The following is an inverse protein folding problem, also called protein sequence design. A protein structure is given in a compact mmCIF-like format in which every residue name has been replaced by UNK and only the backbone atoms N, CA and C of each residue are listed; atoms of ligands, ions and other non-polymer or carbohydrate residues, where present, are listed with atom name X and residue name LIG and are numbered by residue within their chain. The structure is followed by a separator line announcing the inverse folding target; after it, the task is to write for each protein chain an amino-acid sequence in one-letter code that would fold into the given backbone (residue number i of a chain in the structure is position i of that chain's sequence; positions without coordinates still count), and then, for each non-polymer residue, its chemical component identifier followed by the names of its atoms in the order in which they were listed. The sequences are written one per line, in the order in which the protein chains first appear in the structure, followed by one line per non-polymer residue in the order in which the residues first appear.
data_IF_922202146209
#
_entry.id   IF_922202146209
#
_cell.length_a   1.000
_cell.length_b   1.000
_cell.length_c   1.000
_cell.angle_alpha   90.00
_cell.angle_beta   90.00
_cell.angle_gamma   90.00
#
_symmetry.space_group_name_H-M   'P 1'
#
loop_
_entity.id
_entity.type
_entity.pdbx_description
1 polymer ?
#
# COMPACT_ATOMS: atom_id res chain seq x y z
N UNK A 1 -25.95 93.21 40.60
CA UNK A 1 -25.10 93.96 40.02
C UNK A 1 -24.77 93.61 38.59
N UNK A 2 -24.87 93.79 37.17
CA UNK A 2 -24.15 93.54 36.17
C UNK A 2 -22.80 94.10 35.80
N UNK A 3 -22.39 93.35 35.37
CA UNK A 3 -21.13 93.23 34.41
C UNK A 3 -20.35 92.25 33.84
N UNK A 4 -20.55 91.15 32.89
CA UNK A 4 -20.56 91.43 31.08
C UNK A 4 -19.53 92.24 30.68
N UNK A 5 -17.83 91.93 30.16
CA UNK A 5 -17.74 90.98 29.01
C UNK A 5 -16.38 91.20 28.09
N UNK A 6 -16.11 89.86 27.79
CA UNK A 6 -15.36 89.84 26.65
C UNK A 6 -13.62 90.57 26.65
N UNK A 7 -12.82 89.84 25.62
CA UNK A 7 -12.85 89.53 24.52
C UNK A 7 -11.33 88.85 24.50
N UNK A 8 -11.62 87.57 23.83
CA UNK A 8 -10.38 86.60 23.20
C UNK A 8 -8.76 87.16 22.40
N UNK A 9 -7.89 86.37 22.72
CA UNK A 9 -6.93 85.79 21.68
C UNK A 9 -5.58 85.38 21.99
N UNK A 10 -5.24 84.35 21.57
CA UNK A 10 -4.06 84.14 21.44
C UNK A 10 -2.57 83.48 22.10
N UNK A 11 -2.17 82.37 22.70
CA UNK A 11 -0.66 81.96 22.84
C UNK A 11 -0.69 80.75 22.73
N UNK A 12 0.27 80.16 21.35
CA UNK A 12 0.45 78.76 21.70
C UNK A 12 1.74 78.43 22.72
N UNK A 13 1.07 77.14 23.29
CA UNK A 13 1.96 76.33 24.20
C UNK A 13 2.20 74.92 23.72
N UNK A 14 3.73 74.37 24.03
CA UNK A 14 4.14 73.20 23.73
C UNK A 14 4.20 71.94 25.31
N UNK A 15 4.25 71.09 24.57
CA UNK A 15 3.47 69.48 25.80
C UNK A 15 4.73 69.81 27.13
N UNK A 16 4.57 68.72 28.04
CA UNK A 16 4.24 67.18 27.91
C UNK A 16 3.47 67.14 29.20
N UNK A 17 2.92 65.80 28.78
CA UNK A 17 3.18 64.52 30.04
C UNK A 17 1.63 65.09 31.07
N UNK A 18 0.74 64.10 31.02
CA UNK A 18 0.34 63.56 31.96
C UNK A 18 -0.88 62.47 32.33
N UNK A 19 -0.87 61.53 32.09
CA UNK A 19 -1.71 60.34 33.04
C UNK A 19 -2.89 59.95 31.72
N UNK A 20 -2.67 58.47 31.45
CA UNK A 20 -3.59 57.76 31.37
C UNK A 20 -5.24 58.11 30.87
N UNK A 21 -5.03 57.72 29.33
CA UNK A 21 -6.39 57.18 28.63
C UNK A 21 -6.82 55.83 28.41
N UNK A 22 -7.44 55.05 28.69
CA UNK A 22 -7.48 53.65 28.90
C UNK A 22 -7.84 53.83 27.48
N UNK A 23 -7.41 52.81 26.46
CA UNK A 23 -7.39 52.53 25.03
C UNK A 23 -8.05 51.25 24.97
N UNK A 24 -9.07 51.04 25.13
CA UNK A 24 -9.89 49.96 25.11
C UNK A 24 -9.21 49.03 23.84
N UNK A 25 -8.32 48.22 23.66
CA UNK A 25 -8.10 48.01 22.15
C UNK A 25 -8.60 46.21 22.43
N UNK A 26 -9.93 45.72 21.71
CA UNK A 26 -10.42 44.70 21.79
C UNK A 26 -9.48 44.20 20.66
N UNK A 27 -8.61 42.73 21.22
CA UNK A 27 -8.26 41.69 20.52
C UNK A 27 -8.90 41.13 20.21
N UNK A 28 -9.79 40.58 19.15
CA UNK A 28 -10.74 39.52 19.10
C UNK A 28 -9.77 38.44 17.92
N UNK A 29 -8.68 37.81 19.33
CA UNK A 29 -8.60 36.47 18.61
C UNK A 29 -9.75 36.05 17.87
N UNK A 30 -9.49 35.79 16.96
CA UNK A 30 -10.15 34.65 16.20
C UNK A 30 -9.37 33.39 16.18
N UNK A 31 -10.00 32.47 17.44
CA UNK A 31 -9.91 31.13 17.62
C UNK A 31 -10.93 30.77 16.75
N UNK A 32 -9.80 30.72 15.32
CA UNK A 32 -10.20 29.28 14.24
C UNK A 32 -9.76 28.10 14.93
N UNK A 33 -10.10 27.57 15.78
CA UNK A 33 -10.30 26.02 15.75
C UNK A 33 -10.47 25.45 14.75
N UNK A 34 -9.50 25.39 13.77
CA UNK A 34 -9.46 24.58 12.43
C UNK A 34 -10.19 22.96 13.36
N UNK A 35 -11.34 23.34 13.28
CA UNK A 35 -11.94 21.15 13.59
C UNK A 35 -11.85 20.98 12.16
N UNK A 36 -10.12 20.18 12.26
CA UNK A 36 -10.53 19.23 11.26
C UNK A 36 -11.17 17.71 11.42
N UNK A 37 -12.67 18.10 10.63
CA UNK A 37 -13.45 16.89 10.44
C UNK A 37 -12.27 15.74 9.55
N UNK A 38 -11.77 15.06 10.17
CA UNK A 38 -11.89 13.88 10.03
C UNK A 38 -12.41 12.95 9.64
N UNK A 39 -13.28 13.02 8.36
CA UNK A 39 -13.70 11.70 8.22
C UNK A 39 -12.77 10.36 7.87
N UNK A 40 -13.11 9.94 9.18
CA UNK A 40 -12.63 8.34 9.85
C UNK A 40 -13.31 7.80 8.75
N UNK A 41 -12.11 7.48 7.88
CA UNK A 41 -12.52 5.98 7.24
C UNK A 41 -12.67 5.06 8.02
N UNK A 42 -13.92 4.34 8.39
CA UNK A 42 -13.67 3.23 8.95
C UNK A 42 -13.08 1.98 8.58
N UNK A 43 -12.09 1.57 9.11
CA UNK A 43 -11.11 0.89 8.82
C UNK A 43 -12.12 -0.97 9.12
N UNK A 44 -12.06 -1.42 8.20
CA UNK A 44 -12.62 -3.37 8.31
C UNK A 44 -12.42 -3.84 9.30
N UNK A 45 -13.24 -3.97 10.66
CA UNK A 45 -12.06 -4.87 11.65
C UNK A 45 -11.77 -6.35 11.06
N UNK A 46 -11.34 -6.25 9.72
CA UNK A 46 -10.23 -7.58 9.31
C UNK A 46 -9.18 -7.19 9.60
N UNK A 47 -9.02 -5.49 9.44
CA UNK A 47 -7.63 -4.90 9.00
C UNK A 47 -7.06 -4.23 10.04
N UNK A 48 -7.92 -3.91 11.06
CA UNK A 48 -7.84 -3.08 12.48
C UNK A 48 -6.45 -3.79 13.10
N UNK A 49 -6.24 -5.08 12.75
CA UNK A 49 -5.23 -5.78 13.46
C UNK A 49 -3.95 -6.46 12.24
N UNK A 50 -2.79 -6.24 13.36
CA UNK A 50 -1.72 -6.65 12.05
C UNK A 50 -1.69 -8.36 12.55
N UNK A 51 -1.69 -8.54 13.52
CA UNK A 51 -1.84 -10.19 14.42
C UNK A 51 -2.57 -10.89 13.28
N UNK A 52 -1.55 -12.23 12.93
CA UNK A 52 -2.28 -13.41 12.02
C UNK A 52 -3.29 -13.89 12.45
N UNK A 53 -4.66 -13.71 12.02
CA UNK A 53 -5.83 -14.60 12.30
C UNK A 53 -5.45 -15.85 11.76
N UNK A 54 -5.71 -16.39 12.78
CA UNK A 54 -6.24 -17.80 12.67
C UNK A 54 -7.45 -18.61 12.21
N UNK A 55 -6.82 -19.20 10.99
CA UNK A 55 -8.16 -20.02 10.22
C UNK A 55 -7.76 -21.26 9.89
N UNK A 56 -8.59 -22.46 9.42
CA UNK A 56 -8.91 -23.41 8.92
C UNK A 56 -9.80 -23.36 7.96
N UNK A 57 -8.89 -24.21 6.65
CA UNK A 57 -9.34 -24.33 5.74
C UNK A 57 -9.14 -25.83 4.74
N UNK A 58 -10.20 -26.23 4.34
CA UNK A 58 -10.26 -27.51 4.13
C UNK A 58 -10.83 -28.06 2.01
N UNK A 59 -9.51 -27.72 1.61
CA UNK A 59 -10.19 -28.25 -0.02
C UNK A 59 -9.04 -29.29 -0.87
N UNK A 60 -9.55 -29.59 -1.72
CA UNK A 60 -8.74 -30.37 -2.90
C UNK A 60 -8.23 -29.14 -3.88
N UNK A 61 -6.79 -29.05 -4.20
CA UNK A 61 -5.97 -28.08 -4.70
C UNK A 61 -6.20 -28.56 -6.42
N UNK A 62 -6.26 -29.90 -6.44
CA UNK A 62 -6.40 -30.72 -8.15
C UNK A 62 -7.91 -29.77 -8.64
N UNK A 63 -9.04 -30.59 -7.72
CA UNK A 63 -10.30 -30.14 -7.93
C UNK A 63 -10.21 -28.29 -8.20
N UNK A 64 -9.82 -27.36 -7.61
CA UNK A 64 -10.02 -26.03 -7.29
C UNK A 64 -9.44 -25.54 -8.68
N UNK A 65 -8.41 -26.21 -9.03
CA UNK A 65 -7.57 -26.11 -10.38
C UNK A 65 -8.74 -26.01 -11.52
N UNK A 66 -9.15 -27.65 -11.67
CA UNK A 66 -9.80 -28.19 -12.96
C UNK A 66 -11.37 -27.08 -12.86
N UNK A 67 -11.78 -27.20 -11.76
CA UNK A 67 -13.22 -26.90 -11.73
C UNK A 67 -13.79 -25.22 -11.35
N UNK A 68 -12.52 -24.01 -11.23
CA UNK A 68 -12.41 -22.71 -11.14
C UNK A 68 -11.74 -21.92 -12.00
N UNK A 69 -12.15 -21.17 -12.50
CA UNK A 69 -11.34 -19.99 -13.24
C UNK A 69 -11.78 -18.47 -12.94
N UNK A 70 -11.57 -17.67 -13.98
CA UNK A 70 -11.55 -16.07 -13.58
C UNK A 70 -13.19 -15.91 -12.97
N UNK A 71 -14.14 -16.61 -13.43
CA UNK A 71 -16.03 -16.49 -13.83
C UNK A 71 -16.40 -17.88 -12.50
N UNK A 72 -15.86 -19.01 -12.72
CA UNK A 72 -16.32 -19.77 -11.76
C UNK A 72 -15.81 -20.42 -10.63
N UNK A 73 -16.63 -20.30 -9.51
CA UNK A 73 -16.66 -20.88 -8.27
C UNK A 73 -16.72 -21.90 -7.73
N UNK A 74 -16.19 -22.82 -6.70
CA UNK A 74 -16.58 -24.05 -6.07
C UNK A 74 -17.34 -23.38 -4.50
N UNK A 75 -17.81 -24.10 -4.12
CA UNK A 75 -18.20 -24.48 -2.71
C UNK A 75 -16.98 -24.47 -1.84
N UNK A 76 -16.79 -24.19 -0.13
CA UNK A 76 -16.35 -24.70 0.67
C UNK A 76 -16.94 -23.74 1.70
N UNK A 77 -15.56 -24.02 2.91
CA UNK A 77 -15.88 -23.04 4.18
C UNK A 77 -14.62 -22.77 4.41
N UNK A 78 -14.57 -21.60 5.63
CA UNK A 78 -13.19 -21.23 6.38
C UNK A 78 -13.73 -21.63 7.72
N UNK A 79 -13.02 -22.09 8.74
CA UNK A 79 -12.87 -21.94 10.04
C UNK A 79 -12.51 -20.83 10.73
N UNK A 80 -13.43 -20.13 11.45
CA UNK A 80 -12.68 -18.88 11.98
C UNK A 80 -12.66 -19.31 13.63
N UNK A 81 -11.41 -18.57 14.59
CA UNK A 81 -11.51 -19.25 15.81
C UNK A 81 -12.10 -17.64 16.76
N UNK A 82 -13.10 -17.85 17.18
CA UNK A 82 -14.04 -17.06 17.45
C UNK A 82 -13.56 -16.59 18.86
N UNK A 83 -12.80 -17.40 19.66
CA UNK A 83 -12.15 -17.51 21.14
C UNK A 83 -11.27 -18.53 21.04
N UNK A 84 -10.24 -19.05 21.87
CA UNK A 84 -9.50 -20.38 21.68
C UNK A 84 -10.20 -21.44 22.52
N UNK A 85 -9.87 -22.11 20.99
CA UNK A 85 -10.39 -23.34 21.02
C UNK A 85 -11.77 -23.48 20.64
N UNK A 86 -12.16 -22.49 20.24
CA UNK A 86 -14.08 -22.39 19.38
C UNK A 86 -14.10 -21.69 17.93
N UNK A 87 -14.43 -22.68 17.38
CA UNK A 87 -14.04 -22.53 15.55
C UNK A 87 -15.73 -22.12 14.92
N UNK A 88 -15.80 -20.92 14.25
CA UNK A 88 -16.89 -21.02 13.48
C UNK A 88 -16.76 -20.96 12.32
N UNK A 89 -17.70 -21.91 11.99
CA UNK A 89 -17.78 -22.34 9.95
C UNK A 89 -18.17 -21.27 9.35
N UNK A 90 -18.04 -20.30 8.68
CA UNK A 90 -18.28 -19.61 7.63
C UNK A 90 -17.97 -19.84 6.23
N UNK A 91 -19.16 -20.23 5.60
CA UNK A 91 -19.89 -20.43 4.25
C UNK A 91 -19.36 -19.56 3.03
N UNK A 92 -18.29 -20.38 1.87
CA UNK A 92 -17.78 -19.32 0.92
C UNK A 92 -17.94 -19.84 0.25
N UNK A 93 -17.83 -19.08 -1.31
CA UNK A 93 -17.21 -19.28 -2.02
C UNK A 93 -15.25 -19.54 -2.74
N UNK A 94 -15.22 -20.04 -3.33
CA UNK A 94 -13.47 -19.78 -3.96
C UNK A 94 -13.20 -20.39 -4.95
N UNK A 95 -11.89 -19.41 -5.50
CA UNK A 95 -11.78 -19.90 -7.29
C UNK A 95 -10.29 -19.41 -7.33
N UNK A 96 -9.53 -20.09 -8.53
CA UNK A 96 -8.43 -19.77 -8.38
C UNK A 96 -8.02 -17.82 -9.26
N UNK A 97 -7.25 -17.63 -9.72
CA UNK A 97 -7.14 -16.03 -9.71
C UNK A 97 -5.59 -16.27 -10.46
N UNK A 98 -5.97 -15.24 -11.59
CA UNK A 98 -3.97 -14.76 -12.16
C UNK A 98 -3.16 -15.84 -13.40
N UNK A 99 -2.22 -15.32 -13.56
CA UNK A 99 -1.83 -16.22 -14.72
C UNK A 99 -0.26 -17.01 -14.02
N UNK A 100 0.51 -16.56 -13.69
CA UNK A 100 2.51 -16.95 -13.85
C UNK A 100 2.03 -18.16 -12.28
N UNK A 101 1.48 -17.71 -11.11
CA UNK A 101 1.33 -18.28 -9.77
C UNK A 101 0.67 -19.58 -9.73
N UNK A 102 -0.70 -19.36 -10.58
CA UNK A 102 -1.28 -20.62 -11.27
C UNK A 102 -1.12 -21.30 -12.22
N UNK A 103 0.09 -21.06 -13.11
CA UNK A 103 1.11 -22.54 -13.59
C UNK A 103 1.86 -22.85 -12.74
N UNK A 104 2.51 -22.33 -11.80
CA UNK A 104 3.85 -22.63 -11.25
C UNK A 104 4.00 -23.13 -9.75
N UNK A 105 3.35 -22.81 -9.16
CA UNK A 105 2.90 -22.95 -7.83
C UNK A 105 2.01 -23.92 -7.63
N UNK A 106 2.59 -24.72 -6.30
CA UNK A 106 1.18 -25.82 -5.98
C UNK A 106 0.06 -25.19 -4.98
N UNK A 107 0.37 -24.24 -4.56
CA UNK A 107 -0.51 -23.48 -3.89
C UNK A 107 -1.35 -22.42 -5.10
N UNK A 108 -2.34 -22.40 -5.51
CA UNK A 108 -2.54 -21.20 -6.46
C UNK A 108 -3.27 -19.90 -5.83
N UNK A 109 -2.94 -19.03 -6.26
CA UNK A 109 -3.59 -17.75 -6.23
C UNK A 109 -5.21 -18.08 -6.12
N UNK A 110 -5.66 -17.37 -4.84
CA UNK A 110 -7.10 -18.15 -4.05
C UNK A 110 -7.84 -16.61 -4.16
N UNK A 111 -8.94 -16.16 -4.98
CA UNK A 111 -10.06 -15.39 -4.18
C UNK A 111 -11.24 -16.11 -3.25
N UNK A 112 -11.38 -15.73 -2.62
CA UNK A 112 -12.47 -16.16 -1.65
C UNK A 112 -13.66 -14.95 -1.47
N UNK A 113 -14.84 -15.38 -0.94
CA UNK A 113 -16.27 -14.70 -1.43
C UNK A 113 -16.99 -15.55 -0.47
N UNK A 114 -17.64 -14.32 0.59
CA UNK A 114 -18.19 -15.06 1.70
C UNK A 114 -19.67 -14.44 0.99
N UNK A 115 -20.31 -15.70 1.57
CA UNK A 115 -21.98 -15.68 1.15
C UNK A 115 -22.87 -14.54 2.13
N UNK A 116 -22.76 -13.55 1.71
CA UNK A 116 -23.26 -11.97 2.48
C UNK A 116 -24.13 -12.11 3.63
N UNK A 117 -25.18 -12.94 3.95
CA UNK A 117 -25.59 -13.02 5.11
C UNK A 117 -24.96 -13.76 6.70
N UNK A 118 -23.63 -14.35 6.35
CA UNK A 118 -22.60 -14.71 7.04
C UNK A 118 -21.48 -14.71 7.92
N UNK A 119 -21.40 -13.32 7.23
CA UNK A 119 -20.10 -12.44 7.78
C UNK A 119 -20.59 -11.36 8.86
N UNK A 120 -21.87 -11.02 9.15
CA UNK A 120 -21.99 -9.64 9.78
C UNK A 120 -21.55 -10.33 11.46
N UNK A 121 -21.43 -9.16 12.53
CA UNK A 121 -20.97 -10.31 13.61
C UNK A 121 -19.61 -10.69 13.21
N UNK A 122 -18.68 -10.85 12.30
CA UNK A 122 -17.09 -11.64 12.42
C UNK A 122 -16.67 -10.51 12.30
N UNK A 123 -15.45 -11.23 12.20
CA UNK A 123 -14.25 -10.14 11.54
C UNK A 123 -14.03 -9.93 10.21
N UNK A 124 -14.74 -10.84 8.95
CA UNK A 124 -15.04 -10.77 7.84
C UNK A 124 -16.55 -9.90 7.39
N UNK A 125 -17.00 -8.82 8.51
CA UNK A 125 -17.97 -7.98 8.14
C UNK A 125 -17.38 -6.72 7.14
N UNK A 126 -18.36 -6.19 6.19
CA UNK A 126 -17.99 -5.72 5.34
C UNK A 126 -16.80 -6.15 4.23
N UNK A 127 -16.54 -7.20 3.91
CA UNK A 127 -15.39 -7.87 3.03
C UNK A 127 -16.25 -8.60 2.69
N UNK A 128 -16.74 -8.58 1.67
CA UNK A 128 -17.77 -9.67 0.91
C UNK A 128 -16.75 -10.43 0.12
N UNK A 129 -15.41 -10.09 -0.58
CA UNK A 129 -14.18 -11.09 -1.45
C UNK A 129 -13.44 -10.16 -0.47
N UNK A 130 -12.49 -11.58 -0.68
CA UNK A 130 -10.99 -11.41 -0.20
C UNK A 130 -10.11 -12.11 -1.60
N UNK A 131 -8.89 -11.69 -1.72
CA UNK A 131 -7.02 -12.32 -2.39
C UNK A 131 -6.65 -12.68 -1.31
N UNK A 132 -6.79 -14.12 -1.09
CA UNK A 132 -5.47 -15.22 -0.13
C UNK A 132 -4.08 -15.51 -1.07
N UNK A 133 -3.68 -15.18 -0.23
CA UNK A 133 -2.20 -15.14 -0.82
C UNK A 133 -1.38 -16.34 0.24
N UNK A 134 -1.04 -17.85 -0.46
CA UNK A 134 -0.39 -18.65 0.22
C UNK A 134 0.47 -18.82 -0.41
N UNK A 135 2.23 -19.53 0.51
CA UNK A 135 3.50 -19.60 -0.07
C UNK A 135 3.35 -20.59 -1.55
N UNK A 136 4.16 -19.94 -2.16
CA UNK A 136 4.48 -20.68 -3.65
C UNK A 136 4.35 -22.36 -3.43
N UNK A 137 5.50 -22.62 -2.80
CA UNK A 137 5.90 -23.83 -2.94
C UNK A 137 5.71 -24.68 -1.36
N UNK A 138 5.78 -26.00 -0.77
CA UNK A 138 6.05 -26.35 0.55
C UNK A 138 7.65 -25.99 0.45
N UNK A 139 8.56 -26.36 2.16
CA UNK A 139 9.42 -26.23 2.22
C UNK A 139 9.82 -25.16 3.46
N UNK A 140 10.96 -25.31 3.74
CA UNK A 140 11.74 -24.15 4.98
C UNK A 140 11.98 -23.07 4.23
N UNK A 141 11.72 -21.73 4.22
CA UNK A 141 11.89 -20.63 4.02
C UNK A 141 10.58 -20.17 3.23
N UNK A 142 9.26 -20.87 3.21
CA UNK A 142 8.02 -20.80 2.44
C UNK A 142 7.65 -19.47 2.91
N UNK A 143 7.30 -19.15 3.85
CA UNK A 143 7.00 -18.17 5.13
C UNK A 143 7.67 -17.02 4.96
N UNK A 144 9.15 -17.19 4.97
CA UNK A 144 9.62 -15.73 4.83
C UNK A 144 9.69 -15.16 3.27
N UNK A 145 9.32 -16.06 2.11
CA UNK A 145 8.84 -15.63 0.72
C UNK A 145 7.57 -14.50 1.13
N UNK A 146 6.56 -15.25 2.29
CA UNK A 146 5.39 -14.53 2.51
C UNK A 146 5.76 -13.23 3.63
N UNK A 147 6.41 -13.56 4.01
CA UNK A 147 6.41 -12.53 5.18
C UNK A 147 6.88 -11.01 4.36
N UNK A 148 8.23 -11.32 3.63
CA UNK A 148 8.60 -10.31 2.29
C UNK A 148 7.53 -9.61 1.91
N UNK A 149 6.79 -10.38 1.33
CA UNK A 149 5.59 -9.93 0.26
C UNK A 149 4.39 -8.85 1.00
N UNK A 150 3.93 -9.16 2.27
CA UNK A 150 3.57 -8.83 3.01
C UNK A 150 4.22 -7.52 3.70
N UNK A 151 5.50 -7.60 4.06
CA UNK A 151 6.08 -6.14 4.43
C UNK A 151 6.27 -4.99 3.08
N UNK A 152 6.50 -5.77 1.76
CA UNK A 152 6.24 -4.63 0.40
C UNK A 152 5.24 -4.12 1.13
N UNK A 153 3.46 -4.44 1.16
CA UNK A 153 2.18 -3.79 1.33
C UNK A 153 2.61 -2.98 2.07
N UNK A 154 2.89 -3.62 3.45
CA UNK A 154 3.62 -2.74 4.61
C UNK A 154 4.07 -1.72 4.52
N UNK A 155 5.38 -1.68 4.05
CA UNK A 155 6.39 0.06 3.70
C UNK A 155 5.21 0.44 2.63
N UNK A 156 4.25 -0.14 1.54
CA UNK A 156 3.45 1.17 0.38
C UNK A 156 2.04 1.81 1.31
N UNK A 157 2.20 1.61 3.03
CA UNK A 157 1.07 2.27 4.01
C UNK A 157 2.07 3.50 3.93
N UNK A 158 3.16 3.18 4.81
CA UNK A 158 4.03 4.58 4.41
C UNK A 158 4.24 5.99 3.50
N UNK A 159 3.92 5.19 2.08
CA UNK A 159 4.12 6.12 1.41
C UNK A 159 2.70 7.24 0.71
N UNK A 160 1.67 6.18 0.84
CA UNK A 160 0.59 6.33 0.26
C UNK A 160 -0.66 6.18 1.28
N UNK A 161 -1.74 7.01 1.00
CA UNK A 161 -3.30 6.08 1.27
C UNK A 161 -3.94 5.50 0.73
N UNK A 162 -3.04 5.47 -0.36
CA UNK A 162 -3.52 4.70 -1.61
C UNK A 162 -3.28 2.92 -1.66
N UNK A 163 -3.49 2.09 -0.94
CA UNK A 163 -3.20 1.26 -0.84
C UNK A 163 -4.57 -0.01 -1.17
N UNK A 164 -3.91 -1.68 -1.12
CA UNK A 164 -5.00 -2.75 -0.37
C UNK A 164 -5.16 -2.60 1.02
N UNK A 165 -5.73 -2.44 2.26
CA UNK A 165 -5.33 -3.20 3.35
C UNK A 165 -5.00 -4.93 2.91
N UNK A 166 -3.76 -5.52 4.26
CA UNK A 166 -3.79 -6.19 4.37
C UNK A 166 -3.64 -6.85 5.64
N UNK A 167 -3.62 -8.48 5.72
CA UNK A 167 -3.68 -8.90 6.86
C UNK A 167 -3.00 -9.84 7.00
N UNK A 168 -2.18 -10.51 7.92
CA UNK A 168 -1.61 -12.14 7.97
C UNK A 168 -2.94 -13.24 8.29
N UNK A 169 -2.60 -14.28 8.05
CA UNK A 169 -3.38 -15.53 8.68
C UNK A 169 -2.08 -16.39 8.34
N UNK A 170 -2.83 -17.23 10.07
CA UNK A 170 -2.32 -18.52 9.85
C UNK A 170 -3.12 -19.31 9.60
N UNK A 171 -3.01 -20.22 9.22
CA UNK A 171 -3.99 -21.54 7.88
C UNK A 171 -3.26 -22.53 8.26
N UNK A 172 -3.99 -22.75 9.35
CA UNK A 172 -4.42 -24.81 9.35
C UNK A 172 -5.03 -25.21 7.88
N UNK A 173 -3.91 -25.69 7.22
CA UNK A 173 -4.41 -26.19 5.83
C UNK A 173 -4.51 -27.89 6.02
N UNK A 174 -5.64 -28.36 5.23
CA UNK A 174 -5.97 -29.61 5.55
C UNK A 174 -6.09 -30.29 3.75
N UNK A 175 -5.39 -30.55 3.12
CA UNK A 175 -5.57 -31.17 1.55
C UNK A 175 -6.17 -32.13 1.14
N UNK A 176 -7.41 -31.82 0.50
CA UNK A 176 -8.43 -33.31 0.25
C UNK A 176 -7.48 -34.57 -0.86
N UNK A 177 -6.96 -34.02 -1.67
CA UNK A 177 -5.92 -34.92 -2.48
C UNK A 177 -4.85 -35.70 -1.74
N UNK A 178 -4.17 -35.40 -0.80
CA UNK A 178 -3.38 -35.88 0.31
C UNK A 178 -4.37 -37.30 0.77
N UNK A 179 -4.08 -38.18 0.04
CA UNK A 179 -4.52 -39.85 0.77
C UNK A 179 -3.86 -40.08 2.82
N UNK A 180 -2.77 -39.61 2.44
CA UNK A 180 -1.75 -39.60 3.86
C UNK A 180 -3.16 -39.30 4.76
N UNK A 181 -3.37 -37.70 4.68
CA UNK A 181 -4.17 -37.12 5.36
C UNK A 181 -3.33 -35.94 6.57
N UNK A 182 -3.74 -35.20 7.01
CA UNK A 182 -2.62 -34.23 8.02
C UNK A 182 -2.83 -32.86 7.71
N UNK A 183 -3.16 -32.12 8.81
CA UNK A 183 -3.49 -30.33 8.83
C UNK A 183 -1.94 -30.08 8.64
N UNK A 184 -1.69 -29.12 7.76
CA UNK A 184 -0.45 -28.38 7.33
C UNK A 184 -0.33 -27.19 7.80
N UNK A 185 0.40 -26.42 9.04
CA UNK A 185 0.29 -24.59 8.97
C UNK A 185 0.81 -24.04 7.92
N UNK A 186 0.29 -23.03 7.65
CA UNK A 186 1.05 -22.33 6.57
C UNK A 186 0.82 -20.41 6.66
N UNK A 187 1.79 -19.72 7.00
CA UNK A 187 1.55 -18.54 6.65
C UNK A 187 1.01 -18.01 5.46
N UNK A 188 0.03 -16.84 5.74
CA UNK A 188 -0.70 -16.35 4.44
C UNK A 188 -0.98 -14.82 4.71
N UNK A 189 -1.29 -14.40 4.02
CA UNK A 189 -2.16 -12.90 4.36
C UNK A 189 -3.49 -13.15 2.94
N UNK A 190 -3.86 -12.09 3.32
CA UNK A 190 -5.59 -11.50 3.17
C UNK A 190 -5.30 -9.92 2.81
N UNK A 191 -5.68 -9.80 0.81
CA UNK A 191 -5.82 -8.69 0.40
C UNK A 191 -7.14 -8.33 0.33
N UNK A 192 -7.56 -6.99 0.81
CA UNK A 192 -8.51 -6.28 0.70
C UNK A 192 -9.18 -6.64 -1.05
N UNK A 193 -10.74 -6.28 -1.72
CA UNK A 193 -11.03 -6.83 -2.87
C UNK A 193 -11.08 -5.01 -3.58
N UNK A 194 -10.83 -5.18 -4.76
CA UNK A 194 -10.73 -3.79 -5.80
C UNK A 194 -12.10 -2.80 -5.35
N UNK A 195 -13.25 -3.30 -5.02
CA UNK A 195 -14.63 -2.81 -4.93
C UNK A 195 -14.25 -1.98 -3.75
N UNK A 196 -13.81 -3.01 -2.41
CA UNK A 196 -13.82 -2.35 -1.40
C UNK A 196 -12.96 -1.36 -1.20
N UNK A 197 -11.50 -1.31 -1.91
CA UNK A 197 -10.88 0.03 -1.76
C UNK A 197 -11.21 0.90 -3.13
N UNK A 198 -11.99 0.80 -3.67
CA UNK A 198 -12.61 1.94 -4.46
C UNK A 198 -13.90 2.94 -3.52
N UNK A 199 -14.92 1.62 -2.63
CA UNK A 199 -15.43 2.33 -1.72
C UNK A 199 -14.76 3.24 -0.61
N UNK A 200 -13.95 2.74 -0.60
CA UNK A 200 -13.31 3.24 0.61
C UNK A 200 -13.07 5.01 0.69
N UNK A 201 -12.89 5.03 -1.23
CA UNK A 201 -12.49 6.75 -1.68
C UNK A 201 -13.53 7.28 -2.36
N UNK A 202 -14.77 6.57 -2.63
CA UNK A 202 -15.65 6.82 -3.13
C UNK A 202 -15.41 6.92 -4.74
N UNK A 203 -14.93 6.20 -5.08
CA UNK A 203 -13.73 5.89 -6.31
C UNK A 203 -14.46 4.90 -7.14
N UNK A 204 -13.76 4.74 -8.47
CA UNK A 204 -13.65 3.34 -9.07
C UNK A 204 -12.65 2.56 -9.28
N UNK A 205 -12.46 1.26 -9.77
CA UNK A 205 -11.24 0.65 -10.46
C UNK A 205 -11.78 0.91 -12.27
N UNK A 206 -10.41 1.40 -12.65
CA UNK A 206 -10.69 1.59 -13.97
C UNK A 206 -10.34 0.27 -14.90
N UNK A 207 -10.57 -0.15 -15.58
CA UNK A 207 -10.67 -1.73 -16.31
C UNK A 207 -10.31 -1.73 -17.92
N UNK A 208 -9.63 -2.63 -18.32
CA UNK A 208 -9.59 -2.69 -20.01
C UNK A 208 -9.10 -1.73 -21.10
N UNK A 209 -8.70 -0.25 -20.54
CA UNK A 209 -8.04 0.93 -21.07
C UNK A 209 -6.26 1.06 -21.04
N UNK A 210 -6.04 1.26 -21.85
CA UNK A 210 -4.48 1.53 -21.56
C UNK A 210 -4.19 3.07 -21.04
N UNK A 211 -3.72 4.06 -19.88
CA UNK A 211 -3.77 4.82 -19.47
C UNK A 211 -2.32 5.28 -19.43
N UNK A 212 -2.38 6.53 -19.99
CA UNK A 212 -1.13 6.96 -20.31
C UNK A 212 -0.74 7.66 -18.76
N UNK A 213 0.66 7.16 -18.80
CA UNK A 213 0.80 7.69 -17.47
C UNK A 213 0.92 9.42 -17.14
N UNK A 214 1.05 10.16 -18.17
CA UNK A 214 0.76 11.28 -17.87
C UNK A 214 -0.96 11.80 -17.52
N UNK A 215 -1.75 11.22 -17.83
CA UNK A 215 -3.06 11.45 -17.22
C UNK A 215 -3.27 10.88 -16.15
N UNK A 216 -2.49 10.19 -15.20
CA UNK A 216 -2.57 9.83 -13.69
C UNK A 216 -1.90 10.90 -12.82
N UNK A 217 -2.52 11.32 -11.89
CA UNK A 217 -1.83 12.15 -10.32
C UNK A 217 -0.64 11.98 -10.61
N UNK A 218 0.30 13.28 -10.28
CA UNK A 218 1.67 13.33 -10.66
C UNK A 218 2.24 12.80 -9.38
N UNK A 219 1.73 13.23 -8.16
CA UNK A 219 2.14 12.80 -7.03
C UNK A 219 2.64 11.48 -6.40
N UNK A 220 1.21 10.77 -6.62
CA UNK A 220 0.79 9.31 -6.75
C UNK A 220 1.66 8.36 -7.33
N UNK A 221 2.01 9.08 -8.73
CA UNK A 221 2.78 8.39 -9.33
C UNK A 221 4.09 8.08 -9.05
N UNK A 222 4.88 9.17 -8.97
CA UNK A 222 6.20 9.23 -8.81
C UNK A 222 6.49 8.66 -7.13
N UNK A 223 5.67 8.51 -6.26
CA UNK A 223 5.94 7.89 -5.03
C UNK A 223 5.82 6.63 -5.55
N UNK A 224 4.88 5.64 -6.14
CA UNK A 224 4.74 4.80 -6.59
C UNK A 224 5.92 4.16 -7.34
N UNK A 225 6.22 4.82 -8.04
CA UNK A 225 7.77 4.75 -9.18
C UNK A 225 8.91 4.39 -8.45
N UNK A 226 8.88 5.28 -7.01
CA UNK A 226 10.01 5.13 -5.73
C UNK A 226 9.56 3.78 -5.09
N UNK A 227 8.17 3.62 -4.85
CA UNK A 227 8.71 2.59 -4.18
C UNK A 227 8.83 1.01 -4.61
N UNK A 228 8.08 1.10 -6.17
CA UNK A 228 8.29 0.17 -7.07
C UNK A 228 10.17 -0.24 -7.22
N UNK A 229 10.93 1.00 -6.72
CA UNK A 229 12.44 1.01 -6.78
C UNK A 229 13.41 0.43 -5.86
N UNK A 230 12.05 1.34 -5.31
CA UNK A 230 12.75 0.47 -3.65
C UNK A 230 12.49 -0.96 -3.12
N UNK A 231 11.65 -1.55 -3.50
CA UNK A 231 11.34 -3.18 -3.69
C UNK A 231 12.19 -3.75 -4.77
N UNK A 232 12.46 -2.96 -5.58
CA UNK A 232 13.28 -3.72 -7.01
C UNK A 232 11.75 -4.46 -7.63
N UNK A 233 11.05 -3.99 -7.58
CA UNK A 233 9.95 -4.42 -8.78
C UNK A 233 9.91 -3.48 -9.89
N UNK A 234 10.15 -4.80 -10.87
CA UNK A 234 10.37 -4.65 -12.52
C UNK A 234 9.43 -5.47 -13.12
N UNK A 235 8.45 -6.06 -12.44
CA UNK A 235 7.20 -6.91 -13.21
C UNK A 235 5.63 -6.44 -13.01
N UNK A 236 6.09 -4.97 -13.55
CA UNK A 236 4.48 -3.81 -13.42
C UNK A 236 4.54 -3.11 -14.59
N UNK A 237 3.62 -2.33 -15.10
CA UNK A 237 3.21 -1.96 -16.52
C UNK A 237 2.20 -0.29 -15.92
N UNK A 238 2.31 0.33 -15.81
CA UNK A 238 1.14 1.54 -15.70
C UNK A 238 0.78 1.92 -17.01
N UNK A 239 1.28 1.67 -18.50
CA UNK A 239 0.27 1.50 -19.23
C UNK A 239 -0.30 0.45 -19.83
N UNK A 240 -0.20 -0.81 -19.55
CA UNK A 240 -0.43 -1.99 -19.83
C UNK A 240 -1.75 -2.30 -18.32
N UNK A 241 -1.48 -2.00 -17.37
CA UNK A 241 -1.66 -2.40 -16.04
C UNK A 241 -1.70 -3.44 -15.87
N UNK A 242 -0.47 -3.82 -15.93
CA UNK A 242 -0.06 -5.35 -15.63
C UNK A 242 0.62 -5.04 -14.32
N UNK A 243 0.01 -5.83 -12.86
CA UNK A 243 0.50 -5.85 -11.42
C UNK A 243 0.41 -4.48 -11.10
N UNK A 244 -0.85 -3.62 -11.71
CA UNK A 244 -1.12 -2.82 -11.28
C UNK A 244 -2.79 -2.01 -11.63
N UNK A 245 -3.55 -1.37 -10.42
CA UNK A 245 -4.72 -1.16 -10.94
C UNK A 245 -5.18 0.11 -10.99
N UNK A 246 -5.95 0.93 -10.82
CA UNK A 246 -5.75 2.73 -11.20
C UNK A 246 -7.72 2.63 -10.75
N UNK A 247 -7.26 3.16 -9.51
CA UNK A 247 -8.32 3.99 -8.66
C UNK A 247 -8.41 5.36 -9.64
N UNK A 248 -9.91 5.66 -10.15
CA UNK A 248 -10.62 6.49 -10.68
C UNK A 248 -11.18 7.43 -9.88
N UNK A 249 -10.56 8.89 -8.98
CA UNK A 249 -11.56 9.52 -7.61
C UNK A 249 -12.96 10.25 -8.31
N UNK A 250 -12.10 11.02 -9.62
CA UNK A 250 -13.37 11.79 -10.41
C UNK A 250 -12.59 11.83 -11.65
N UNK A 251 -12.99 13.05 -12.44
CA UNK A 251 -12.64 13.14 -14.09
C UNK A 251 -11.34 13.53 -14.11
N UNK A 252 -10.59 14.08 -13.00
CA UNK A 252 -9.60 14.39 -13.51
C UNK A 252 -8.50 14.12 -12.35
N UNK A 253 -8.67 13.18 -11.38
CA UNK A 253 -8.11 12.35 -10.81
C UNK A 253 -7.87 10.88 -10.68
N UNK A 254 -6.93 10.60 -11.19
CA UNK A 254 -6.40 9.13 -11.31
C UNK A 254 -4.99 8.69 -10.53
N UNK A 255 -5.24 7.92 -10.03
CA UNK A 255 -4.20 6.97 -9.13
C UNK A 255 -3.90 6.06 -9.25
N UNK A 256 -2.88 5.56 -9.58
CA UNK A 256 -1.99 4.10 -9.70
C UNK A 256 -2.40 3.37 -8.12
N UNK A 257 -2.81 1.97 -8.18
CA UNK A 257 -3.07 1.23 -7.21
C UNK A 257 -1.44 -0.05 -7.34
N UNK A 258 -0.69 0.17 -6.89
CA UNK A 258 -0.05 -1.29 -7.08
C UNK A 258 -0.47 -1.93 -6.11
N UNK A 259 0.10 -3.55 -6.95
CA UNK A 259 -0.28 -5.19 -5.86
C UNK A 259 0.81 -5.93 -6.88
N UNK A 260 0.38 -6.80 -6.32
CA UNK A 260 1.17 -8.00 -6.60
C UNK A 260 2.76 -8.28 -6.41
N UNK A 261 3.18 -8.44 -5.31
CA UNK A 261 4.71 -7.93 -4.95
C UNK A 261 5.65 -9.06 -5.15
N UNK A 262 5.28 -10.08 -5.45
CA UNK A 262 5.52 -11.40 -5.22
C UNK A 262 6.98 -11.79 -5.92
N UNK A 263 6.99 -11.19 -7.27
CA UNK A 263 8.14 -11.54 -8.31
C UNK A 263 9.18 -10.03 -8.41
N UNK A 264 9.65 -9.37 -6.85
CA UNK A 264 10.41 -8.33 -6.85
C UNK A 264 11.74 -8.63 -6.02
N UNK A 265 12.65 -7.64 -6.54
CA UNK A 265 14.33 -7.85 -5.47
C UNK A 265 13.69 -8.36 -3.76
N UNK A 266 12.88 -7.41 -3.70
CA UNK A 266 12.60 -7.52 -1.89
C UNK A 266 12.19 -8.94 -1.35
N UNK A 267 11.39 -9.55 -2.40
CA UNK A 267 10.96 -10.94 -2.26
C UNK A 267 11.87 -11.88 -2.53
N UNK A 268 12.91 -12.31 -3.69
CA UNK A 268 13.29 -12.48 -4.38
C UNK A 268 13.28 -13.83 -4.48
N UNK A 269 11.84 -14.06 -4.59
CA UNK A 269 11.70 -16.06 -5.01
C UNK A 269 12.93 -16.77 -5.93
N UNK A 270 12.78 -17.99 -5.50
CA UNK A 270 13.96 -18.76 -6.47
C UNK A 270 13.14 -18.96 -7.66
N UNK A 271 11.73 -18.61 -7.79
CA UNK A 271 11.41 -18.75 -9.42
C UNK A 271 11.32 -17.18 -9.78
N UNK A 272 11.36 -16.38 -9.09
CA UNK A 272 11.35 -15.20 -10.29
C UNK A 272 12.34 -14.79 -10.96
N UNK A 273 11.56 -14.15 -12.46
CA UNK A 273 12.25 -13.92 -13.76
C UNK A 273 12.18 -12.83 -14.19
N UNK A 274 13.09 -12.17 -15.04
CA UNK A 274 13.48 -10.54 -15.23
C UNK A 274 13.12 -10.60 -16.73
N UNK A 275 12.29 -9.54 -17.28
CA UNK A 275 11.76 -9.49 -18.50
C UNK A 275 13.02 -9.61 -19.32
N UNK A 276 13.31 -10.17 -20.48
CA UNK A 276 14.77 -10.03 -21.19
C UNK A 276 14.40 -8.70 -21.95
N UNK A 277 13.79 -7.95 -22.37
CA UNK A 277 13.77 -6.94 -22.53
C UNK A 277 14.01 -5.63 -21.94
N UNK A 278 14.29 -6.19 -20.67
CA UNK A 278 15.28 -5.09 -19.17
C UNK A 278 16.55 -5.24 -19.22
N UNK A 279 17.50 -4.40 -19.32
CA UNK A 279 18.99 -4.88 -19.04
C UNK A 279 19.32 -4.74 -17.61
N UNK A 280 18.84 -5.55 -16.98
CA UNK A 280 18.90 -6.30 -15.85
C UNK A 280 19.14 -7.88 -15.79
N UNK A 281 19.84 -8.45 -14.80
CA UNK A 281 20.36 -9.87 -14.77
C UNK A 281 19.49 -10.76 -13.85
N UNK A 282 19.16 -9.68 -12.72
CA UNK A 282 18.33 -10.55 -11.48
C UNK A 282 17.37 -8.71 -11.12
N UNK A 283 16.24 -10.17 -10.01
CA UNK A 283 15.08 -9.36 -10.01
C UNK A 283 15.66 -8.30 -8.68
N UNK A 284 17.01 -8.81 -8.55
CA UNK A 284 17.84 -7.48 -7.40
C UNK A 284 18.23 -6.71 -7.58
N UNK A 285 18.46 -6.48 -8.85
CA UNK A 285 19.15 -5.39 -9.65
C UNK A 285 17.85 -4.61 -9.76
N UNK A 286 17.96 -3.48 -9.51
CA UNK A 286 17.11 -2.51 -9.41
C UNK A 286 17.28 -1.45 -10.21
N UNK A 287 15.76 -1.25 -11.17
CA UNK A 287 16.03 -0.61 -12.37
C UNK A 287 14.70 0.28 -12.26
N UNK A 288 14.98 1.39 -11.92
CA UNK A 288 14.00 2.86 -12.13
C UNK A 288 13.17 2.59 -13.07
N UNK A 289 11.35 2.49 -13.04
CA UNK A 289 10.33 2.31 -14.28
C UNK A 289 10.02 3.22 -14.14
N UNK A 290 10.04 4.28 -13.74
CA UNK A 290 8.96 6.14 -13.96
C UNK A 290 9.18 6.60 -14.84
N UNK A 291 8.45 7.48 -15.50
CA UNK A 291 8.44 8.15 -16.29
C UNK A 291 9.15 9.58 -16.17
N UNK A 292 10.40 9.80 -16.91
CA UNK A 292 10.72 11.49 -16.61
C UNK A 292 9.23 12.59 -15.90
N UNK A 293 9.75 13.32 -15.26
CA UNK A 293 8.99 14.38 -14.59
C UNK A 293 9.90 15.40 -14.29
N UNK A 294 9.31 16.72 -14.12
CA UNK A 294 10.18 18.03 -13.62
C UNK A 294 10.76 17.39 -12.79
N UNK A 295 12.39 17.74 -12.63
CA UNK A 295 13.54 17.54 -11.80
C UNK A 295 13.51 17.85 -9.75
N UNK A 296 12.94 19.28 -9.88
CA UNK A 296 12.97 19.85 -8.60
C UNK A 296 11.43 18.93 -7.90
N UNK A 297 10.52 18.68 -8.90
CA UNK A 297 9.11 17.65 -8.08
C UNK A 297 9.99 16.22 -7.91
N UNK A 298 10.79 15.72 -8.87
CA UNK A 298 11.31 14.16 -8.52
C UNK A 298 12.39 14.54 -7.22
N UNK A 299 12.89 15.76 -6.74
CA UNK A 299 13.55 15.74 -5.57
C UNK A 299 12.90 16.20 -4.45
N UNK A 300 11.58 16.96 -4.53
CA UNK A 300 10.92 17.05 -3.60
C UNK A 300 9.97 15.07 -3.12
N UNK A 301 9.75 14.88 -3.80
CA UNK A 301 9.39 13.49 -3.06
C UNK A 301 10.84 12.67 -3.06
N UNK A 302 12.12 12.57 -3.35
CA UNK A 302 13.15 12.26 -2.75
C UNK A 302 13.05 12.52 -1.30
N UNK A 303 12.84 13.66 -0.81
CA UNK A 303 12.92 14.19 0.36
C UNK A 303 12.16 13.67 1.09
N UNK A 304 10.45 13.72 0.70
CA UNK A 304 9.72 12.80 1.39
C UNK A 304 10.24 11.24 2.16
N UNK A 305 10.29 10.78 1.21
CA UNK A 305 11.16 9.25 1.95
C UNK A 305 12.34 9.25 2.22
N UNK A 306 12.79 10.52 2.58
CA UNK A 306 14.17 10.55 3.49
C UNK A 306 13.94 10.58 4.58
N UNK A 307 12.83 11.84 4.61
CA UNK A 307 12.36 12.38 5.73
C UNK A 307 11.44 10.80 6.35
N UNK A 308 11.22 9.77 6.00
CA UNK A 308 10.34 8.61 6.55
C UNK A 308 11.37 7.57 6.65
N UNK A 309 12.38 7.76 6.42
CA UNK A 309 13.44 6.76 6.71
C UNK A 309 13.37 5.61 7.91
N UNK A 310 13.55 6.82 8.82
CA UNK A 310 12.79 5.84 9.98
C UNK A 310 11.56 5.05 10.58
N UNK A 311 10.40 5.69 10.04
CA UNK A 311 8.91 4.81 10.13
C UNK A 311 9.36 3.51 8.98
N UNK A 312 10.25 3.43 8.24
CA UNK A 312 10.51 2.39 7.23
C UNK A 312 10.90 1.37 7.70
N UNK A 313 12.23 1.89 8.80
CA UNK A 313 13.00 0.69 9.58
C UNK A 313 12.09 0.23 10.52
N UNK A 314 10.91 1.03 11.24
CA UNK A 314 10.63 0.66 12.11
C UNK A 314 9.22 -0.55 11.54
N UNK A 315 8.45 -0.14 10.46
CA UNK A 315 8.19 -1.17 9.64
C UNK A 315 8.69 -2.55 9.56
N UNK A 316 9.70 -2.64 9.34
CA UNK A 316 10.81 -3.51 8.99
C UNK A 316 10.47 -4.22 10.16
N UNK A 317 11.53 -3.56 10.88
CA UNK A 317 11.99 -4.48 12.44
C UNK A 317 10.14 -5.19 13.12
N UNK A 318 8.95 -4.20 12.90
CA UNK A 318 7.73 -5.13 13.47
C UNK A 318 7.09 -6.36 12.32
N UNK A 319 8.16 -6.35 10.85
CA UNK A 319 7.95 -7.48 10.99
C UNK A 319 8.79 -9.18 10.26
N UNK A 320 10.06 -8.84 11.59
CA UNK A 320 10.80 -9.36 11.58
C UNK A 320 10.73 -10.70 12.06
N UNK A 321 9.35 -10.92 12.59
CA UNK A 321 8.63 -12.51 13.49
C UNK A 321 8.45 -13.32 11.88
N UNK A 322 8.53 -12.69 11.13
CA UNK A 322 7.46 -13.72 9.85
C UNK A 322 8.35 -13.99 8.69
N UNK A 323 10.04 -14.07 9.07
CA UNK A 323 11.18 -14.30 8.27
C UNK A 323 12.04 -14.64 9.57
N UNK A 324 12.94 -15.75 8.35
CA UNK A 324 14.10 -16.06 9.32
C UNK A 324 15.00 -15.08 9.21
N UNK A 325 16.12 -14.69 10.63
CA UNK A 325 17.43 -13.83 10.96
C UNK A 325 18.07 -13.79 9.34
N UNK A 326 18.18 -14.80 9.08
CA UNK A 326 19.04 -14.56 7.40
C UNK A 326 18.54 -13.70 6.42
N UNK A 327 16.55 -14.00 6.25
CA UNK A 327 16.28 -13.22 5.37
C UNK A 327 16.07 -11.93 5.58
N UNK A 328 15.91 -11.43 7.26
CA UNK A 328 15.48 -10.46 7.78
C UNK A 328 17.24 -9.65 7.47
N UNK A 329 18.42 -10.25 7.50
CA UNK A 329 19.46 -9.23 7.56
C UNK A 329 19.50 -9.45 5.63
N UNK A 330 18.63 -9.61 4.87
CA UNK A 330 19.17 -9.65 3.59
C UNK A 330 18.14 -8.59 3.25
N UNK A 331 16.86 -8.59 3.55
CA UNK A 331 15.83 -7.36 3.56
C UNK A 331 16.21 -6.33 3.78
N UNK A 332 16.99 -6.23 5.09
CA UNK A 332 17.83 -4.73 5.69
C UNK A 332 18.76 -4.09 4.52
N UNK A 333 19.16 -5.53 4.37
CA UNK A 333 20.64 -4.57 3.55
C UNK A 333 20.37 -4.10 2.02
N UNK A 334 19.12 -4.89 1.61
CA UNK A 334 18.62 -4.65 -0.04
C UNK A 334 18.09 -3.44 0.25
N UNK A 335 17.13 -3.03 1.20
CA UNK A 335 16.21 -1.93 1.12
C UNK A 335 17.55 -0.57 1.96
N UNK A 336 18.50 -0.90 2.49
CA UNK A 336 19.27 -0.15 2.80
C UNK A 336 20.19 0.44 0.95
N UNK A 337 20.58 -0.48 0.94
CA UNK A 337 20.49 -0.19 -0.86
C UNK A 337 19.85 0.78 -1.67
N UNK A 338 18.64 0.98 -1.07
CA UNK A 338 17.60 2.16 -1.82
C UNK A 338 18.15 3.31 -1.53
N UNK A 339 18.02 3.35 0.20
CA UNK A 339 18.32 4.72 0.70
C UNK A 339 19.46 5.21 0.57
N UNK A 340 20.81 4.45 0.45
CA UNK A 340 22.20 4.41 -0.08
C UNK A 340 21.97 5.15 -1.63
N UNK A 341 21.05 5.03 -2.74
CA UNK A 341 20.61 5.75 -3.92
C UNK A 341 20.07 6.86 -3.43
N UNK A 342 18.73 7.20 -2.72
CA UNK A 342 18.31 8.04 -2.32
C UNK A 342 19.18 8.99 -1.54
N UNK A 343 20.72 8.79 -0.89
CA UNK A 343 21.58 9.81 -0.18
C UNK A 343 22.63 10.23 -0.85
N UNK A 344 22.79 9.99 -2.19
CA UNK A 344 23.66 9.98 -3.07
C UNK A 344 23.79 10.67 -4.31
N UNK A 345 23.66 11.87 -4.54
CA UNK A 345 23.16 12.76 -5.41
C UNK A 345 23.55 12.34 -7.02
N UNK A 346 24.85 11.83 -7.03
CA UNK A 346 25.41 11.08 -8.26
C UNK A 346 24.75 9.73 -8.79
N UNK A 347 24.79 8.52 -7.59
CA UNK A 347 23.55 7.58 -7.71
C UNK A 347 22.34 7.93 -7.94
N UNK A 348 21.67 9.13 -7.09
CA UNK A 348 20.38 9.16 -7.77
C UNK A 348 20.04 10.23 -9.11
N UNK A 349 20.92 10.86 -9.67
CA UNK A 349 20.79 11.34 -11.05
C UNK A 349 21.01 9.71 -11.89
N UNK A 350 22.03 9.11 -11.56
CA UNK A 350 22.34 7.89 -12.41
C UNK A 350 21.01 6.98 -12.84
N UNK A 351 20.56 6.48 -11.23
CA UNK A 351 19.72 5.68 -11.39
C UNK A 351 18.20 5.77 -11.25
N UNK A 352 17.71 7.29 -11.55
CA UNK A 352 16.40 7.62 -11.32
C UNK A 352 16.09 8.28 -12.29
N UNK A 353 16.85 9.93 -12.16
CA UNK A 353 16.87 10.95 -12.86
C UNK A 353 16.80 11.25 -14.67
N UNK A 354 17.99 10.16 -14.16
CA UNK A 354 18.36 9.68 -16.61
C UNK A 354 17.99 8.85 -16.30
N UNK A 355 17.50 7.65 -15.86
CA UNK A 355 16.92 6.41 -16.07
C UNK A 355 15.81 6.24 -16.21
N UNK A 356 14.93 7.61 -16.32
CA UNK A 356 13.12 7.78 -16.13
C UNK A 356 12.95 7.43 -17.65
N UNK A 357 11.90 7.03 -17.91
CA UNK A 357 11.49 6.93 -19.41
C UNK A 357 10.87 7.93 -19.82
N UNK A 358 10.84 8.24 -21.27
CA UNK A 358 10.23 9.41 -21.64
C UNK A 358 8.57 8.82 -22.26
N UNK A 359 8.23 9.88 -22.61
CA UNK A 359 6.76 9.32 -23.39
C UNK A 359 6.25 8.15 -23.79
N UNK A 360 7.39 8.40 -25.21
CA UNK A 360 7.38 6.72 -26.22
C UNK A 360 7.95 5.71 -25.17
N UNK A 361 8.21 5.39 -23.53
CA UNK A 361 8.35 4.36 -22.98
C UNK A 361 10.03 3.97 -22.80
N UNK A 362 10.47 4.71 -23.89
CA UNK A 362 12.61 4.51 -24.15
C UNK A 362 12.72 5.12 -22.71
N UNK A 363 13.78 4.72 -22.71
CA UNK A 363 15.11 5.29 -21.52
C UNK A 363 15.33 6.79 -22.30
N UNK A 364 15.21 7.73 -21.31
CA UNK A 364 15.97 9.28 -21.74
C UNK A 364 17.56 9.05 -22.14
N UNK A 365 17.86 9.18 -23.51
CA UNK A 365 19.65 9.01 -23.52
C UNK A 365 20.51 7.91 -23.80
N UNK A 366 19.68 7.01 -24.23
CA UNK A 366 20.23 5.50 -24.69
C UNK A 366 19.49 5.33 -25.87
#
# INVERSE_FOLDING_TARGET
MILWIKINRNLKVYFPHHTMKKTLFIHFILLFSAVSISFGFQTSPLFSSQEPLPIKMSFSIKELRKNTNDSTYMDSFLMLESSPGQWDTIPLEMRTRGNFRLANCLYPPIRIKFKNKKINGTVFENNKSLKLVLPCQKGKGADSYIGKEYLAYQLLEDITQYYFDTRLVQVNFTNLDDKKGGETSLLGFLIQDDDEVAARFGGKIVVGRKILPTVMQDSATVRQDFFQFMIGNTDFSTLFLHNQKVLQLDEKTIIPLAYDFDMCGLVSPPYAQVSPQLNIKSVTDRLYRGFCRDEAFVQAIRQEFLAKESQFWSTVERQQHYMSDTDMKMTKTFLKGFFDVLKNDRLFRDQILTACRGSDGAVQGR
#
